data_IF_133231531699
#
_entry.id   IF_133231531699
#
_cell.length_a   1.000
_cell.length_b   1.000
_cell.length_c   1.000
_cell.angle_alpha   90.00
_cell.angle_beta   90.00
_cell.angle_gamma   90.00
#
_symmetry.space_group_name_H-M   'P 1'
#
loop_
_entity.id
_entity.type
_entity.pdbx_description
1 polymer ?
#
# COMPACT_ATOMS: atom_id res chain seq x y z
N UNK A 1 35.90 41.63 30.26
CA UNK A 1 36.78 42.20 29.20
C UNK A 1 37.52 40.93 28.76
N UNK A 2 37.10 40.71 27.25
CA UNK A 2 37.37 39.35 26.46
C UNK A 2 36.11 38.56 26.62
N UNK A 3 34.84 38.46 25.52
CA UNK A 3 35.13 37.99 24.46
C UNK A 3 35.76 37.08 23.79
N UNK A 4 35.01 35.63 23.63
CA UNK A 4 35.75 34.78 22.02
C UNK A 4 34.47 34.41 21.85
N UNK A 5 33.35 34.98 21.39
CA UNK A 5 33.92 34.05 19.62
C UNK A 5 33.45 32.58 19.30
N UNK A 6 32.36 32.55 18.74
CA UNK A 6 31.93 32.41 17.54
C UNK A 6 32.86 30.54 16.91
N UNK A 7 31.90 29.68 17.00
CA UNK A 7 32.68 28.27 16.45
C UNK A 7 31.12 27.69 15.95
N UNK A 8 30.87 28.28 14.96
CA UNK A 8 29.66 27.51 13.96
C UNK A 8 30.49 26.15 12.99
N UNK A 9 29.94 25.31 13.94
CA UNK A 9 30.38 23.80 13.15
C UNK A 9 29.66 23.93 11.79
N UNK A 10 30.29 23.23 10.45
CA UNK A 10 29.78 23.07 9.33
C UNK A 10 28.62 22.36 9.78
N UNK A 11 27.08 22.66 9.03
CA UNK A 11 26.04 21.62 8.97
C UNK A 11 26.76 20.89 7.55
N UNK A 12 27.14 19.87 7.97
CA UNK A 12 27.19 18.69 7.15
C UNK A 12 26.20 17.93 7.35
N UNK A 13 25.46 17.60 6.58
CA UNK A 13 24.61 16.96 6.07
C UNK A 13 23.42 16.71 4.60
N UNK A 14 23.89 17.19 3.71
CA UNK A 14 23.60 17.04 2.59
C UNK A 14 23.21 15.47 2.33
N UNK A 15 21.76 15.09 2.03
CA UNK A 15 21.53 13.89 1.67
C UNK A 15 22.26 13.57 0.51
N UNK A 16 23.00 12.32 0.89
CA UNK A 16 23.87 11.76 -0.22
C UNK A 16 22.66 11.08 -1.31
N UNK A 17 22.91 11.39 -2.86
CA UNK A 17 22.59 10.39 -3.42
C UNK A 17 20.85 10.05 -3.85
N UNK A 18 20.23 10.71 -4.71
CA UNK A 18 19.91 10.18 -5.67
C UNK A 18 20.50 8.68 -6.29
N UNK A 19 20.64 7.77 -5.34
CA UNK A 19 20.96 6.44 -6.15
C UNK A 19 19.83 6.25 -7.44
N UNK A 20 20.58 5.90 -8.30
CA UNK A 20 20.20 5.20 -9.48
C UNK A 20 19.01 4.78 -9.57
N UNK A 21 17.76 5.38 -9.74
CA UNK A 21 16.63 4.65 -9.50
C UNK A 21 16.42 3.43 -10.34
N UNK A 22 16.15 2.23 -9.90
CA UNK A 22 16.55 0.76 -10.78
C UNK A 22 14.86 1.01 -11.03
N UNK A 23 14.63 1.49 -12.02
CA UNK A 23 13.41 0.93 -12.76
C UNK A 23 13.07 0.38 -13.58
N UNK A 24 14.36 -0.47 -14.09
CA UNK A 24 14.16 -1.47 -15.31
C UNK A 24 13.93 -3.00 -14.54
N UNK A 25 13.58 -3.45 -13.44
CA UNK A 25 13.04 -4.97 -12.95
C UNK A 25 11.60 -3.86 -13.10
N UNK A 26 10.59 -2.90 -13.00
CA UNK A 26 9.33 -2.61 -12.74
C UNK A 26 8.87 -2.78 -14.30
N UNK A 27 9.84 -1.97 -15.06
CA UNK A 27 9.65 -2.05 -16.51
C UNK A 27 9.36 -3.56 -16.89
N UNK A 28 10.44 -4.52 -16.62
CA UNK A 28 10.42 -6.05 -16.98
C UNK A 28 9.01 -7.01 -16.48
N UNK A 29 9.20 -6.61 -15.11
CA UNK A 29 7.26 -6.94 -14.61
C UNK A 29 6.86 -6.90 -14.92
N UNK A 30 6.42 -5.44 -15.58
CA UNK A 30 5.14 -5.01 -16.40
C UNK A 30 4.97 -5.71 -17.76
N UNK A 31 6.00 -5.96 -18.45
CA UNK A 31 5.82 -6.48 -19.75
C UNK A 31 5.66 -8.00 -19.72
N UNK A 32 6.06 -8.85 -18.92
CA UNK A 32 6.19 -10.26 -18.50
C UNK A 32 5.12 -10.96 -18.13
N UNK A 33 4.33 -9.93 -17.05
CA UNK A 33 2.91 -10.40 -16.35
C UNK A 33 1.40 -10.44 -17.56
N UNK A 34 1.41 -9.59 -18.68
CA UNK A 34 0.82 -10.27 -19.92
C UNK A 34 1.48 -11.12 -20.95
N UNK A 35 2.78 -11.64 -20.77
CA UNK A 35 3.71 -12.63 -21.42
C UNK A 35 3.84 -11.99 -22.59
N UNK A 36 4.19 -10.36 -22.53
CA UNK A 36 4.88 -9.71 -23.83
C UNK A 36 6.31 -9.81 -23.96
N UNK A 37 7.03 -10.32 -25.21
CA UNK A 37 8.18 -10.08 -26.01
C UNK A 37 8.93 -9.00 -25.70
N UNK A 38 9.93 -8.25 -25.63
CA UNK A 38 11.01 -7.34 -25.52
C UNK A 38 10.18 -6.68 -26.85
N UNK A 39 10.89 -7.53 -28.07
CA UNK A 39 10.75 -7.33 -29.43
C UNK A 39 9.22 -6.32 -29.54
N UNK A 40 8.24 -7.12 -29.18
CA UNK A 40 6.93 -6.75 -29.18
C UNK A 40 6.68 -5.20 -28.68
N UNK A 41 7.43 -5.17 -26.93
CA UNK A 41 6.50 -3.62 -26.52
C UNK A 41 7.94 -2.52 -27.38
N UNK A 42 9.00 -3.28 -27.73
CA UNK A 42 9.95 -1.63 -28.04
C UNK A 42 9.55 -1.57 -30.00
N UNK A 43 9.09 -2.39 -30.76
CA UNK A 43 8.30 -1.93 -32.04
C UNK A 43 6.80 -1.27 -31.33
N UNK A 44 6.33 -1.33 -30.40
CA UNK A 44 5.33 -0.81 -30.08
C UNK A 44 5.33 0.66 -29.18
N UNK A 45 6.31 0.66 -28.75
CA UNK A 45 6.87 1.98 -28.17
C UNK A 45 7.81 2.80 -28.99
N UNK A 46 8.11 2.57 -30.14
CA UNK A 46 8.95 2.78 -31.40
C UNK A 46 10.64 2.87 -31.01
N UNK A 47 11.02 1.84 -30.09
CA UNK A 47 12.04 1.65 -29.72
C UNK A 47 13.05 0.62 -30.33
N UNK A 48 14.62 0.57 -30.39
CA UNK A 48 15.01 -0.65 -30.87
C UNK A 48 14.87 -1.99 -29.07
N UNK A 49 14.50 -3.28 -29.62
CA UNK A 49 15.07 -4.49 -29.04
C UNK A 49 16.43 -4.02 -27.87
N UNK A 50 16.85 -3.78 -28.51
CA UNK A 50 18.31 -3.57 -28.01
C UNK A 50 18.69 -2.25 -27.12
N UNK A 51 17.80 -1.48 -26.84
CA UNK A 51 17.83 -0.20 -26.11
C UNK A 51 16.90 -0.58 -25.14
N UNK A 52 15.61 -1.10 -25.39
CA UNK A 52 14.61 -1.51 -24.16
C UNK A 52 14.94 -2.75 -23.56
N UNK A 53 16.33 -3.82 -23.70
CA UNK A 53 16.37 -4.75 -23.19
C UNK A 53 17.75 -3.73 -22.07
N UNK A 54 18.62 -3.06 -22.48
CA UNK A 54 19.13 -2.15 -21.67
C UNK A 54 18.52 -1.69 -21.26
N UNK A 55 17.59 -1.00 -20.86
CA UNK A 55 16.65 0.04 -20.11
C UNK A 55 16.13 -0.83 -18.78
N UNK A 56 15.72 -1.73 -19.61
CA UNK A 56 14.79 -3.07 -18.48
C UNK A 56 16.26 -4.03 -17.15
N UNK A 57 18.02 -3.29 -17.41
CA UNK A 57 18.58 -3.38 -16.55
C UNK A 57 19.36 -2.46 -16.38
N UNK A 58 18.73 -1.87 -16.06
CA UNK A 58 19.37 -0.44 -15.92
C UNK A 58 20.73 0.16 -16.33
N UNK A 59 21.20 -0.43 -17.64
CA UNK A 59 22.77 -0.03 -18.77
C UNK A 59 22.56 1.35 -19.04
N UNK A 60 20.94 1.42 -19.20
CA UNK A 60 21.12 2.80 -19.74
C UNK A 60 20.23 3.78 -19.38
N UNK A 61 19.96 5.09 -19.39
CA UNK A 61 18.84 6.18 -18.62
C UNK A 61 17.92 6.12 -20.31
N UNK A 62 16.53 6.51 -20.20
CA UNK A 62 15.85 6.76 -21.17
C UNK A 62 15.43 8.05 -20.73
N UNK A 63 14.98 9.20 -21.90
CA UNK A 63 14.55 10.46 -21.68
C UNK A 63 13.39 10.44 -20.97
N UNK A 64 12.33 11.57 -20.55
CA UNK A 64 11.37 11.46 -19.93
C UNK A 64 10.02 11.11 -21.11
N UNK A 65 10.48 11.70 -22.63
CA UNK A 65 9.34 10.82 -23.63
C UNK A 65 9.59 9.78 -24.01
N UNK A 66 10.87 8.84 -23.95
CA UNK A 66 10.81 7.88 -24.38
C UNK A 66 10.20 6.68 -23.19
N UNK A 67 10.79 7.21 -21.79
CA UNK A 67 9.87 6.63 -20.55
C UNK A 67 8.63 6.77 -20.34
N UNK A 68 7.66 8.07 -20.63
CA UNK A 68 6.45 8.14 -20.92
C UNK A 68 5.61 6.72 -22.13
N UNK A 69 6.02 6.85 -23.33
CA UNK A 69 5.71 5.98 -24.23
C UNK A 69 5.82 4.08 -23.71
N UNK A 70 7.36 4.12 -23.03
CA UNK A 70 7.55 2.65 -22.46
C UNK A 70 6.49 2.03 -21.58
N UNK A 71 5.87 3.74 -20.58
CA UNK A 71 5.04 3.20 -19.40
C UNK A 71 3.78 2.99 -20.25
N UNK A 72 3.26 3.93 -21.26
CA UNK A 72 2.05 3.93 -21.70
C UNK A 72 1.92 2.26 -22.82
N UNK A 73 2.81 2.03 -23.34
CA UNK A 73 2.61 0.99 -24.22
C UNK A 73 2.41 -0.41 -23.00
N UNK A 74 2.88 -0.20 -21.75
CA UNK A 74 2.92 -0.77 -20.74
C UNK A 74 1.66 -1.23 -19.90
N UNK A 75 1.20 -0.10 -20.15
CA UNK A 75 -0.40 0.42 -19.08
C UNK A 75 0.33 1.06 -17.83
N UNK A 76 1.45 1.12 -17.67
CA UNK A 76 1.72 1.92 -16.45
C UNK A 76 1.66 3.28 -15.95
N UNK A 77 1.56 3.75 -14.85
CA UNK A 77 1.69 5.41 -14.56
C UNK A 77 3.01 5.31 -14.19
N UNK A 78 3.91 6.29 -14.48
CA UNK A 78 4.97 7.01 -14.47
C UNK A 78 5.43 6.65 -13.03
N UNK A 79 4.62 6.90 -12.13
CA UNK A 79 4.96 7.13 -10.58
C UNK A 79 4.95 5.53 -10.25
N UNK A 80 4.53 5.14 -10.72
CA UNK A 80 4.93 3.55 -10.42
C UNK A 80 6.08 3.08 -10.84
N UNK A 81 6.75 3.68 -11.14
CA UNK A 81 8.49 3.38 -11.70
C UNK A 81 9.46 3.43 -10.59
N UNK A 82 8.89 4.89 -9.74
CA UNK A 82 9.89 5.15 -8.60
C UNK A 82 8.94 4.37 -7.28
N UNK A 83 8.00 3.57 -7.27
CA UNK A 83 7.52 3.27 -6.01
C UNK A 83 8.55 1.95 -6.14
N UNK A 84 9.21 1.58 -4.75
CA UNK A 84 10.17 0.63 -4.42
C UNK A 84 9.27 -0.87 -4.96
N UNK A 85 10.01 -1.38 -5.41
CA UNK A 85 9.81 -2.66 -5.47
C UNK A 85 9.53 -3.52 -4.16
N UNK A 86 7.75 -3.49 -3.78
CA UNK A 86 7.68 -4.50 -2.54
C UNK A 86 8.05 -5.44 -2.19
N UNK A 87 9.04 -5.69 -1.40
CA UNK A 87 9.22 -7.08 -0.71
C UNK A 87 7.56 -7.66 -0.72
N UNK A 88 7.44 -8.94 -1.15
CA UNK A 88 6.26 -9.12 -0.80
C UNK A 88 6.08 -9.69 0.33
N UNK A 89 7.18 -9.83 0.82
CA UNK A 89 7.08 -10.56 2.52
C UNK A 89 7.21 -9.30 3.18
N UNK A 90 5.96 -9.44 4.40
CA UNK A 90 6.07 -8.15 5.34
C UNK A 90 5.91 -9.09 6.74
N UNK A 91 7.34 -8.52 7.18
CA UNK A 91 7.71 -8.87 8.37
C UNK A 91 6.93 -8.74 9.61
N UNK A 92 6.30 -9.29 10.96
CA UNK A 92 5.43 -9.24 11.65
C UNK A 92 5.59 -7.62 12.26
N UNK A 93 7.41 -7.68 12.80
CA UNK A 93 7.38 -6.21 13.11
C UNK A 93 7.88 -5.23 12.36
N UNK A 94 6.96 -4.92 10.81
CA UNK A 94 7.66 -3.98 9.25
C UNK A 94 6.24 -3.83 9.09
N UNK A 95 4.92 -4.11 9.78
CA UNK A 95 4.21 -3.79 8.96
C UNK A 95 4.01 -2.03 9.32
N UNK A 96 3.65 -1.56 8.31
CA UNK A 96 3.36 0.18 8.54
C UNK A 96 1.89 0.40 9.89
N UNK A 97 2.21 0.94 11.14
CA UNK A 97 1.14 1.17 11.78
C UNK A 97 0.80 2.25 10.93
N UNK A 98 -0.62 1.60 10.73
CA UNK A 98 -1.69 2.37 10.32
C UNK A 98 -2.56 3.08 11.49
N UNK A 99 -3.24 4.22 11.22
CA UNK A 99 -4.62 5.01 11.37
C UNK A 99 -5.27 5.26 10.88
N UNK A 100 -6.82 4.45 10.56
CA UNK A 100 -7.27 4.67 10.01
C UNK A 100 -8.52 5.45 10.48
N UNK A 101 -8.14 6.22 11.65
CA UNK A 101 -9.01 7.03 12.21
C UNK A 101 -10.14 6.62 13.49
N UNK A 102 -9.51 4.90 13.57
CA UNK A 102 -10.43 4.50 14.50
C UNK A 102 -9.64 5.14 16.34
N UNK A 103 -10.24 5.41 17.14
CA UNK A 103 -9.93 5.20 18.63
C UNK A 103 -9.89 4.02 19.14
N UNK A 104 -8.33 3.96 20.30
CA UNK A 104 -8.40 2.28 21.23
C UNK A 104 -7.78 1.40 20.17
N UNK A 105 -7.32 1.42 18.73
CA UNK A 105 -7.16 0.23 18.25
C UNK A 105 -5.77 0.93 17.39
N UNK A 106 -5.14 -0.48 17.44
CA UNK A 106 -3.09 -0.72 17.05
C UNK A 106 -3.78 -1.54 15.46
N UNK A 107 -3.57 -0.44 14.32
CA UNK A 107 -3.90 -1.42 13.31
C UNK A 107 -2.20 -1.42 12.65
N UNK A 108 -2.07 -2.38 11.47
CA UNK A 108 -0.85 -2.86 10.99
C UNK A 108 -1.32 -3.29 9.26
N UNK A 109 -1.10 -2.81 8.63
CA UNK A 109 -1.45 -3.37 7.06
C UNK A 109 -0.31 -4.11 6.72
N UNK A 110 -1.02 -5.28 6.44
CA UNK A 110 0.31 -6.34 5.96
C UNK A 110 0.37 -7.05 4.67
N UNK A 111 -0.19 -5.88 3.94
CA UNK A 111 -0.01 -6.07 2.25
C UNK A 111 1.25 -5.20 2.04
N UNK A 112 2.02 -5.53 1.12
CA UNK A 112 2.59 -4.67 0.62
C UNK A 112 2.00 -3.61 -0.75
N UNK A 113 2.12 -2.69 -1.23
CA UNK A 113 1.69 -1.81 -2.15
C UNK A 113 1.02 -2.63 -3.19
N UNK A 114 -0.10 -3.16 -2.97
CA UNK A 114 -1.09 -3.88 -3.88
C UNK A 114 -2.48 -2.40 -4.39
N UNK A 115 -2.68 -2.54 -5.51
CA UNK A 115 -4.05 -1.67 -5.79
C UNK A 115 -5.21 -2.57 -5.94
N UNK A 116 -5.45 -3.67 -5.57
CA UNK A 116 -6.52 -4.48 -5.72
C UNK A 116 -6.33 -5.15 -4.35
N UNK A 117 -5.72 -5.14 -3.60
CA UNK A 117 -5.57 -5.73 -1.81
C UNK A 117 -4.91 -5.39 -1.13
N UNK A 118 -5.96 -4.99 -0.30
CA UNK A 118 -5.29 -4.59 1.14
C UNK A 118 -5.43 -5.31 2.85
N UNK A 119 -4.59 -5.54 2.79
CA UNK A 119 -5.06 -6.73 4.43
C UNK A 119 -4.23 -5.82 5.57
N UNK A 120 -5.38 -5.65 6.54
CA UNK A 120 -5.18 -4.97 7.81
C UNK A 120 -5.68 -5.66 8.87
N UNK A 121 -4.68 -5.91 10.08
CA UNK A 121 -4.40 -6.56 11.11
C UNK A 121 -4.97 -5.52 12.01
N UNK A 122 -5.88 -5.71 12.87
CA UNK A 122 -6.49 -4.77 14.01
C UNK A 122 -6.50 -4.88 15.35
N UNK A 123 -5.58 -4.48 16.96
CA UNK A 123 -5.94 -4.83 17.65
C UNK A 123 -6.72 -4.04 18.19
N UNK A 124 -8.09 -4.20 18.62
CA UNK A 124 -9.07 -3.00 19.25
C UNK A 124 -9.41 -3.65 20.87
N UNK A 125 -8.49 -2.48 21.43
CA UNK A 125 -8.56 -2.14 22.64
C UNK A 125 -10.11 -2.20 23.81
N UNK A 126 -10.29 -2.79 24.67
CA UNK A 126 -11.95 -2.19 25.16
C UNK A 126 -12.05 -1.15 25.24
N UNK A 127 -13.21 -0.80 24.67
CA UNK A 127 -13.65 0.72 24.32
C UNK A 127 -13.13 1.51 23.18
N UNK A 128 -12.73 0.12 22.61
CA UNK A 128 -12.15 0.93 20.93
C UNK A 128 -13.03 0.74 19.88
N UNK A 129 -13.20 1.99 19.08
CA UNK A 129 -14.39 2.06 18.16
C UNK A 129 -13.60 3.10 16.79
N UNK A 130 -14.51 3.01 15.76
CA UNK A 130 -14.38 3.99 14.71
C UNK A 130 -15.08 5.08 14.96
N UNK A 131 -15.61 5.42 15.74
CA UNK A 131 -16.54 6.76 16.12
C UNK A 131 -18.52 6.16 16.68
N UNK A 132 -18.66 7.64 16.48
CA UNK A 132 -20.01 7.38 16.40
C UNK A 132 -20.67 7.98 15.20
N UNK A 133 -20.25 8.16 14.27
CA UNK A 133 -20.25 8.46 12.84
C UNK A 133 -19.96 6.76 12.35
N UNK A 134 -20.81 6.25 11.00
CA UNK A 134 -20.74 5.75 10.05
C UNK A 134 -19.73 6.08 8.99
N UNK A 135 -18.71 5.10 8.96
CA UNK A 135 -18.02 5.69 7.25
C UNK A 135 -18.02 4.60 6.21
N UNK A 136 -17.74 5.54 5.31
CA UNK A 136 -17.51 4.36 4.18
C UNK A 136 -16.01 4.20 3.58
N UNK A 137 -15.76 3.31 2.93
CA UNK A 137 -14.29 3.04 2.59
C UNK A 137 -14.35 2.68 1.24
N UNK A 138 -13.82 3.47 -0.31
CA UNK A 138 -13.11 3.34 -1.62
C UNK A 138 -12.92 2.18 -1.81
N UNK A 139 -13.95 1.37 -1.98
CA UNK A 139 -13.46 -0.28 -2.18
C UNK A 139 -14.57 -1.01 -2.32
N UNK A 140 -14.46 -2.09 -3.31
CA UNK A 140 -15.48 -3.32 -4.14
C UNK A 140 -16.47 -3.75 -2.39
N UNK A 141 -15.33 -4.46 -1.75
CA UNK A 141 -15.91 -5.37 -0.65
C UNK A 141 -14.45 -5.67 0.24
N UNK A 142 -15.77 -4.85 1.46
CA UNK A 142 -14.77 -5.44 2.84
C UNK A 142 -15.30 -6.86 3.12
N UNK A 143 -14.00 -7.24 4.13
CA UNK A 143 -14.09 -8.80 4.96
C UNK A 143 -13.52 -8.21 6.25
N UNK A 144 -14.28 -9.06 7.09
CA UNK A 144 -13.50 -8.91 8.04
C UNK A 144 -13.91 -10.50 8.82
N UNK A 145 -12.42 -10.37 9.60
CA UNK A 145 -12.55 -12.08 10.16
C UNK A 145 -12.19 -11.87 11.84
N UNK A 146 -12.62 -11.97 13.13
CA UNK A 146 -12.42 -12.28 13.83
C UNK A 146 -12.04 -13.48 14.87
N UNK A 147 -10.61 -13.19 14.98
CA UNK A 147 -9.35 -13.91 14.88
C UNK A 147 -8.99 -14.47 16.54
N UNK A 148 -10.01 -13.36 17.17
CA UNK A 148 -9.53 -13.46 18.75
C UNK A 148 -11.10 -12.23 19.65
N UNK A 149 -11.88 -12.61 20.62
CA UNK A 149 -12.93 -12.02 20.91
C UNK A 149 -13.86 -11.59 20.53
N UNK A 150 -14.88 -10.80 20.81
CA UNK A 150 -15.67 -10.59 19.73
C UNK A 150 -16.12 -8.72 19.70
N UNK A 151 -16.23 -8.29 18.46
CA UNK A 151 -16.83 -7.02 17.80
C UNK A 151 -17.80 -6.89 17.86
N UNK A 152 -18.79 -5.79 17.92
CA UNK A 152 -19.60 -5.15 17.30
C UNK A 152 -19.48 -4.44 15.81
N UNK A 153 -20.37 -5.10 14.99
CA UNK A 153 -20.01 -4.06 13.76
C UNK A 153 -21.27 -3.96 13.17
N UNK A 154 -21.33 -2.73 13.01
CA UNK A 154 -22.37 -2.49 12.47
C UNK A 154 -22.52 -1.73 10.83
N UNK A 155 -23.40 -2.50 9.65
CA UNK A 155 -23.13 -2.11 8.52
C UNK A 155 -24.74 -1.88 7.73
N UNK A 156 -24.82 -0.60 7.10
CA UNK A 156 -26.16 -0.22 7.41
C UNK A 156 -26.84 0.16 9.00
N UNK A 157 -28.19 -0.31 8.49
CA UNK A 157 -29.05 -0.53 9.52
C UNK A 157 -28.54 -1.74 10.36
N UNK A 158 -27.98 -2.55 9.95
CA UNK A 158 -28.05 -4.11 10.74
C UNK A 158 -26.48 -3.87 11.32
N UNK A 159 -27.00 -4.47 13.02
CA UNK A 159 -26.25 -4.93 13.61
C UNK A 159 -25.80 -6.53 13.67
N UNK A 160 -24.42 -6.83 13.66
CA UNK A 160 -23.80 -8.38 13.55
C UNK A 160 -23.18 -8.03 15.48
N UNK A 161 -22.55 -9.03 15.53
CA UNK A 161 -21.93 -9.81 17.13
C UNK A 161 -21.15 -10.67 16.35
N UNK A 162 -19.53 -10.47 16.00
CA UNK A 162 -18.85 -11.33 15.50
C UNK A 162 -17.95 -11.79 16.74
N UNK A 163 -18.36 -13.31 16.82
CA UNK A 163 -16.92 -14.11 17.51
C UNK A 163 -16.34 -14.63 17.14
N UNK A 164 -15.24 -14.89 18.01
CA UNK A 164 -13.70 -15.34 17.35
C UNK A 164 -14.49 -17.06 16.35
N UNK A 165 -13.53 -16.89 15.39
CA UNK A 165 -13.61 -17.31 14.05
C UNK A 165 -15.22 -17.02 13.04
N UNK A 166 -16.09 -15.89 13.65
CA UNK A 166 -16.58 -15.63 12.36
C UNK A 166 -16.00 -14.60 11.32
N UNK A 167 -16.69 -14.53 10.42
CA UNK A 167 -16.63 -13.64 9.18
C UNK A 167 -17.96 -12.80 8.19
N UNK A 168 -17.52 -11.44 8.23
CA UNK A 168 -18.54 -10.90 7.60
C UNK A 168 -17.95 -10.20 6.07
N UNK A 169 -18.44 -10.54 4.97
CA UNK A 169 -18.60 -9.85 3.81
C UNK A 169 -19.56 -8.92 3.43
N UNK A 170 -18.96 -7.47 3.14
CA UNK A 170 -20.13 -6.32 2.80
C UNK A 170 -19.69 -5.53 1.88
N UNK A 171 -20.24 -4.66 1.15
CA UNK A 171 -20.22 -3.84 -0.05
C UNK A 171 -19.27 -2.55 1.11
N UNK A 172 -17.91 -2.26 0.86
CA UNK A 172 -16.85 -1.20 1.14
C UNK A 172 -17.65 -0.25 1.64
N UNK A 173 -18.34 0.50 0.48
CA UNK A 173 -19.69 1.85 0.21
C UNK A 173 -20.56 2.03 1.56
N UNK A 174 -21.31 0.78 1.68
CA UNK A 174 -22.02 0.75 2.85
C UNK A 174 -21.44 1.39 4.03
N UNK A 175 -22.51 2.29 4.84
CA UNK A 175 -21.94 3.35 5.86
C UNK A 175 -21.94 1.79 6.98
N UNK A 176 -20.60 1.63 7.85
CA UNK A 176 -20.23 0.92 8.88
C UNK A 176 -19.65 1.81 9.80
N UNK A 177 -19.66 1.23 11.26
CA UNK A 177 -18.96 1.16 12.16
C UNK A 177 -18.43 0.06 13.22
N UNK A 178 -17.20 0.14 13.72
CA UNK A 178 -16.89 -1.25 14.60
C UNK A 178 -16.89 -0.99 16.25
N UNK A 179 -17.33 -1.42 17.19
CA UNK A 179 -16.53 -1.04 18.39
C UNK A 179 -16.51 -2.67 19.34
N UNK A 180 -15.38 -2.33 20.29
CA UNK A 180 -14.83 -3.39 21.17
C UNK A 180 -15.91 -2.91 22.36
N UNK A 181 -17.02 -3.37 22.38
CA UNK A 181 -18.17 -3.34 23.51
C UNK A 181 -17.89 -4.25 25.08
N UNK A 182 -16.67 -5.17 24.70
CA UNK A 182 -15.87 -6.01 25.73
C UNK A 182 -15.08 -6.09 26.41
N UNK A 183 -14.91 -6.84 27.33
CA UNK A 183 -14.09 -6.16 28.64
C UNK A 183 -12.32 -6.48 28.67
N UNK A 184 -12.42 -7.63 27.07
CA UNK A 184 -10.75 -8.39 26.65
C UNK A 184 -10.99 -7.76 25.11
N UNK A 185 -9.79 -7.39 24.61
CA UNK A 185 -8.88 -7.17 23.66
C UNK A 185 -9.34 -7.69 22.25
N UNK A 186 -9.85 -7.48 20.93
CA UNK A 186 -10.24 -8.13 19.53
C UNK A 186 -9.13 -7.95 18.67
N UNK A 187 -9.18 -9.12 18.20
CA UNK A 187 -8.19 -9.37 17.02
C UNK A 187 -9.03 -9.29 15.82
N UNK A 188 -9.03 -8.48 14.82
CA UNK A 188 -9.57 -8.51 13.50
C UNK A 188 -8.84 -8.83 12.25
N UNK A 189 -8.77 -9.10 11.34
CA UNK A 189 -8.55 -9.23 10.18
C UNK A 189 -9.33 -8.40 9.17
N UNK A 190 -9.34 -7.56 8.36
CA UNK A 190 -9.79 -6.67 7.29
C UNK A 190 -9.14 -7.22 6.23
N UNK A 191 -10.28 -7.24 5.10
CA UNK A 191 -9.37 -7.59 3.59
C UNK A 191 -10.48 -6.59 2.81
N UNK A 192 -9.59 -5.52 1.81
CA UNK A 192 -10.32 -4.62 1.17
C UNK A 192 -9.87 -5.15 0.07
N UNK A 193 -11.28 -5.37 -1.20
CA UNK A 193 -10.64 -5.51 -2.78
C UNK A 193 -11.18 -4.21 -3.10
N UNK A 194 -10.40 -3.59 -3.74
CA UNK A 194 -10.28 -2.57 -4.41
C UNK A 194 -10.76 -2.99 -6.23
N UNK A 195 -11.67 -1.83 -6.81
CA UNK A 195 -12.05 -2.18 -8.17
C UNK A 195 -10.96 -1.75 -9.02
N UNK A 196 -10.87 -2.85 -10.27
CA UNK A 196 -10.07 -3.02 -11.12
C UNK A 196 -10.38 -1.62 -11.98
N UNK A 197 -9.22 -0.70 -12.09
CA UNK A 197 -9.54 0.23 -12.84
C UNK A 197 -8.66 0.30 -13.98
#
# INVERSE_FOLDING_TARGET
>A
MRQDAGGGGPVEGRPEVVGRLAIGATLREARQAPGRSIASVAESAGLTKGFLSRLERDEVSASVASLLTVCDTLGLRVGQLFDPPADPLVPARRGGAANLGGHGVVEQVLTTANPHLVVIHSLIEPGGTTGDEPHALDALVEFAYVVSGQLHLQVDDVNYVLSTGDALTFRAQAPHRWVNDGAEPVEVLWVLAAPDH
#
